data_IF_759465102231
#
_entry.id   IF_759465102231
#
_cell.length_a   1.000
_cell.length_b   1.000
_cell.length_c   1.000
_cell.angle_alpha   90.00
_cell.angle_beta   90.00
_cell.angle_gamma   90.00
#
_symmetry.space_group_name_H-M   'P 1'
#
loop_
_entity.id
_entity.type
_entity.pdbx_description
1 polymer ?
#
# COMPACT_ATOMS: atom_id res chain seq x y z
N UNK A 1 10.96 -19.89 14.13
CA UNK A 1 11.21 -18.61 13.39
C UNK A 1 12.56 -18.37 13.11
N UNK A 2 12.91 -18.21 11.87
CA UNK A 2 14.08 -17.65 11.81
C UNK A 2 14.41 -16.41 11.87
N UNK A 3 14.64 -15.74 13.03
CA UNK A 3 15.96 -14.66 13.20
C UNK A 3 16.69 -14.36 12.53
N UNK A 4 16.23 -13.08 11.71
CA UNK A 4 17.04 -12.45 10.58
C UNK A 4 17.69 -11.30 11.46
N UNK A 5 18.76 -10.61 12.10
CA UNK A 5 19.19 -9.76 12.52
C UNK A 5 19.69 -8.71 11.18
N UNK A 6 18.42 -8.47 11.36
CA UNK A 6 18.97 -6.83 10.00
C UNK A 6 19.86 -5.83 10.42
N UNK A 7 20.22 -5.56 11.58
CA UNK A 7 20.50 -4.63 12.36
C UNK A 7 22.65 -4.52 12.20
N UNK A 8 22.53 -5.75 11.96
CA UNK A 8 24.23 -6.50 11.84
C UNK A 8 24.52 -6.56 10.73
N UNK A 9 23.51 -6.58 9.66
CA UNK A 9 24.19 -6.22 8.48
C UNK A 9 24.83 -5.23 7.51
N UNK A 10 25.95 -5.34 6.90
CA UNK A 10 26.08 -4.48 5.41
C UNK A 10 25.30 -4.12 4.74
N UNK A 11 25.72 -2.58 4.41
CA UNK A 11 24.74 -2.69 2.97
C UNK A 11 24.43 -3.29 1.57
N UNK A 12 25.74 -3.91 1.65
CA UNK A 12 26.02 -4.92 0.57
C UNK A 12 25.37 -6.31 0.57
N UNK A 13 24.99 -6.52 2.05
CA UNK A 13 24.10 -8.33 2.28
C UNK A 13 22.82 -7.41 2.54
N UNK A 14 22.52 -6.26 3.05
CA UNK A 14 21.35 -5.96 3.05
C UNK A 14 20.31 -5.74 1.45
N UNK A 15 21.18 -5.47 0.38
CA UNK A 15 21.30 -5.53 -1.13
C UNK A 15 20.97 -7.08 -1.39
N UNK A 16 21.44 -7.57 -1.29
CA UNK A 16 21.62 -9.23 -1.30
C UNK A 16 20.21 -9.96 -0.85
N UNK A 17 19.93 -9.43 0.40
CA UNK A 17 18.34 -9.83 0.86
C UNK A 17 17.20 -9.50 0.25
N UNK A 18 17.45 -7.81 0.21
CA UNK A 18 16.74 -7.03 -0.74
C UNK A 18 15.72 -8.51 -1.79
N UNK A 19 17.26 -8.27 -2.81
CA UNK A 19 16.93 -9.21 -4.28
C UNK A 19 16.65 -10.60 -4.01
N UNK A 20 17.34 -10.96 -3.05
CA UNK A 20 16.59 -12.52 -2.73
C UNK A 20 14.85 -12.94 -2.22
N UNK A 21 14.79 -11.98 -1.20
CA UNK A 21 13.31 -11.75 -0.84
C UNK A 21 12.42 -11.40 -2.30
N UNK A 22 12.80 -10.42 -2.83
CA UNK A 22 12.28 -10.05 -3.87
C UNK A 22 11.95 -10.88 -4.99
N UNK A 23 13.35 -12.11 -5.00
CA UNK A 23 12.95 -13.14 -6.56
C UNK A 23 12.28 -14.44 -5.39
N UNK A 24 12.25 -14.17 -4.21
CA UNK A 24 11.73 -15.37 -3.67
C UNK A 24 10.14 -15.20 -3.75
N UNK A 25 9.55 -13.71 -3.64
CA UNK A 25 8.34 -13.15 -3.62
C UNK A 25 7.64 -13.34 -5.11
N UNK A 26 8.87 -13.04 -5.81
CA UNK A 26 8.78 -13.27 -7.82
C UNK A 26 8.58 -14.61 -7.77
N UNK A 27 9.01 -15.75 -7.03
CA UNK A 27 8.91 -17.14 -7.20
C UNK A 27 7.24 -17.60 -6.75
N UNK A 28 7.29 -17.56 -5.55
CA UNK A 28 6.02 -17.28 -4.76
C UNK A 28 4.45 -16.63 -5.45
N UNK A 29 5.04 -15.77 -6.03
CA UNK A 29 3.76 -15.43 -6.88
C UNK A 29 3.63 -16.39 -8.25
N UNK A 30 4.73 -16.56 -8.90
CA UNK A 30 4.56 -17.26 -10.04
C UNK A 30 4.06 -18.71 -9.56
N UNK A 31 4.21 -18.91 -8.41
CA UNK A 31 3.69 -20.73 -8.04
C UNK A 31 1.97 -20.37 -7.31
N UNK A 32 2.09 -18.78 -8.17
CA UNK A 32 -0.18 -18.83 -7.77
C UNK A 32 -0.90 -19.77 -8.83
N UNK A 33 -1.13 -21.12 -8.54
CA UNK A 33 -1.69 -22.26 -9.63
C UNK A 33 -3.04 -21.37 -10.21
N UNK A 34 -3.35 -19.96 -9.95
CA UNK A 34 -4.90 -20.11 -10.59
C UNK A 34 -5.12 -19.55 -11.67
N UNK A 35 -5.64 -19.99 -13.13
CA UNK A 35 -5.93 -20.03 -14.05
C UNK A 35 -6.84 -18.32 -14.00
N UNK A 36 -7.39 -18.01 -15.66
CA UNK A 36 -7.80 -16.98 -15.90
C UNK A 36 -9.76 -17.22 -15.14
N UNK A 37 -9.84 -18.32 -15.33
CA UNK A 37 -11.22 -18.54 -15.01
C UNK A 37 -11.09 -18.92 -13.41
N UNK A 38 -10.29 -19.12 -12.84
CA UNK A 38 -10.34 -19.27 -11.66
C UNK A 38 -10.44 -18.16 -10.64
N UNK A 39 -9.41 -17.31 -11.41
CA UNK A 39 -9.54 -16.03 -10.76
C UNK A 39 -10.64 -15.32 -10.99
N UNK A 40 -11.16 -15.44 -12.02
CA UNK A 40 -13.27 -14.43 -12.52
C UNK A 40 -13.79 -14.86 -11.35
N UNK A 41 -14.10 -16.48 -11.33
CA UNK A 41 -14.96 -16.86 -10.35
C UNK A 41 -14.61 -16.24 -8.82
N UNK A 42 -13.03 -16.59 -8.30
CA UNK A 42 -13.08 -15.94 -6.68
C UNK A 42 -13.83 -14.35 -6.70
N UNK A 43 -13.11 -13.63 -8.19
CA UNK A 43 -13.49 -12.21 -8.03
C UNK A 43 -15.24 -11.97 -7.76
N UNK A 44 -16.31 -12.69 -8.17
CA UNK A 44 -17.05 -13.03 -8.73
C UNK A 44 -17.80 -13.21 -6.98
N UNK A 45 -17.21 -14.18 -6.48
CA UNK A 45 -17.42 -14.60 -4.68
C UNK A 45 -16.70 -13.56 -4.06
N UNK A 46 -16.06 -12.68 -4.23
CA UNK A 46 -15.47 -11.67 -3.17
C UNK A 46 -16.37 -10.41 -3.59
N UNK A 47 -16.75 -10.15 -4.85
CA UNK A 47 -17.79 -8.98 -5.39
C UNK A 47 -18.52 -9.08 -4.32
N UNK A 48 -19.63 -10.30 -4.26
CA UNK A 48 -20.51 -10.59 -2.82
C UNK A 48 -20.07 -10.31 -1.54
N UNK A 49 -19.24 -10.79 -2.02
CA UNK A 49 -18.41 -10.24 -0.14
C UNK A 49 -18.59 -8.80 0.10
N UNK A 50 -18.06 -8.21 -0.41
CA UNK A 50 -17.45 -6.85 -0.54
C UNK A 50 -19.07 -5.90 -0.62
N UNK A 51 -19.85 -6.39 -1.28
CA UNK A 51 -21.24 -5.78 -1.07
C UNK A 51 -22.27 -6.30 0.12
N UNK A 52 -21.66 -7.39 0.48
CA UNK A 52 -22.24 -7.49 1.79
C UNK A 52 -21.64 -6.93 3.12
N UNK A 53 -20.75 -6.33 2.81
CA UNK A 53 -19.79 -5.47 4.03
C UNK A 53 -19.62 -3.66 3.45
N UNK A 54 -20.92 -3.62 2.82
CA UNK A 54 -21.29 -2.23 2.37
C UNK A 54 -20.18 -1.40 0.96
N UNK A 55 -18.92 -1.78 0.67
CA UNK A 55 -17.98 -1.83 -0.10
C UNK A 55 -18.45 -1.09 -1.07
N UNK A 56 -18.29 0.14 -1.84
CA UNK A 56 -18.77 -0.10 -3.21
C UNK A 56 -17.83 0.57 -4.08
N UNK A 57 -18.07 0.17 -5.21
CA UNK A 57 -16.98 0.88 -6.59
C UNK A 57 -17.54 0.98 -7.93
N UNK A 58 -16.63 1.98 -9.13
CA UNK A 58 -17.42 2.28 -10.31
C UNK A 58 -17.05 1.23 -11.31
N UNK A 59 -15.91 0.56 -10.71
CA UNK A 59 -15.27 0.03 -11.49
C UNK A 59 -14.21 -1.47 -10.99
N UNK A 60 -14.87 -3.19 -11.23
CA UNK A 60 -14.21 -3.83 -10.54
C UNK A 60 -13.96 -5.38 -11.96
N UNK A 61 -14.19 -4.62 -13.16
CA UNK A 61 -14.48 -5.67 -13.94
C UNK A 61 -12.77 -5.67 -14.97
N UNK A 62 -12.71 -5.24 -15.21
CA UNK A 62 -11.08 -4.81 -15.78
C UNK A 62 -10.36 -5.76 -15.40
N UNK A 63 -9.32 -6.65 -16.38
CA UNK A 63 -8.49 -7.04 -16.13
C UNK A 63 -6.81 -7.01 -16.88
N UNK A 64 -6.22 -7.15 -16.19
CA UNK A 64 -4.54 -7.34 -17.57
C UNK A 64 -3.86 -8.35 -16.96
N UNK A 65 -2.92 -8.55 -17.66
CA UNK A 65 -1.58 -9.62 -17.42
C UNK A 65 -0.25 -8.30 -17.01
N UNK A 66 -0.22 -8.36 -16.05
CA UNK A 66 1.34 -7.80 -15.85
C UNK A 66 1.58 -7.72 -14.27
N UNK A 67 3.35 -7.37 -14.97
CA UNK A 67 4.62 -8.21 -13.53
C UNK A 67 4.07 -9.79 -13.60
N UNK A 68 3.81 -10.68 -14.71
CA UNK A 68 3.78 -12.12 -14.58
C UNK A 68 2.74 -12.74 -13.78
N UNK A 69 1.51 -11.78 -13.78
CA UNK A 69 0.27 -12.20 -13.31
C UNK A 69 -1.12 -11.52 -13.33
N UNK A 70 -1.91 -12.09 -13.12
CA UNK A 70 -3.41 -11.21 -13.37
C UNK A 70 -3.59 -10.13 -12.37
N UNK A 71 -4.02 -8.60 -12.54
CA UNK A 71 -4.40 -7.82 -12.05
C UNK A 71 -5.91 -7.08 -12.58
N UNK A 72 -6.42 -6.66 -11.52
CA UNK A 72 -7.93 -6.58 -11.83
C UNK A 72 -7.72 -4.70 -11.37
N UNK A 73 -8.72 -3.85 -12.49
CA UNK A 73 -8.59 -2.73 -11.95
C UNK A 73 -9.74 -2.28 -11.01
N UNK A 74 -9.34 -1.90 -9.99
CA UNK A 74 -10.71 -1.28 -9.10
C UNK A 74 -10.40 0.23 -8.81
N UNK A 75 -11.83 0.83 -8.93
CA UNK A 75 -12.26 2.01 -8.58
C UNK A 75 -13.30 1.95 -7.89
N UNK A 76 -12.49 2.57 -6.94
CA UNK A 76 -13.52 2.25 -4.98
C UNK A 76 -14.50 3.99 -5.81
N UNK A 77 -15.89 3.56 -4.94
CA UNK A 77 -16.75 4.75 -4.96
C UNK A 77 -15.95 5.61 -3.82
N UNK A 78 -15.43 5.42 -2.84
CA UNK A 78 -15.12 5.99 -1.50
C UNK A 78 -13.33 5.99 -1.77
N UNK A 79 -13.21 7.34 -2.38
CA UNK A 79 -11.82 7.61 -3.18
C UNK A 79 -10.74 8.06 -1.48
N UNK A 80 -12.00 8.18 -0.49
CA UNK A 80 -11.04 9.53 0.61
C UNK A 80 -10.48 7.55 1.55
N UNK A 81 -10.94 6.34 1.50
CA UNK A 81 -10.81 5.18 2.48
C UNK A 81 -10.27 4.89 1.48
N UNK A 82 -9.88 4.33 -0.06
CA UNK A 82 -9.56 3.52 -0.72
C UNK A 82 -9.16 4.28 -1.96
N UNK A 83 -8.05 3.62 -2.10
CA UNK A 83 -6.91 3.97 -3.75
C UNK A 83 -7.95 3.17 -4.78
N UNK A 84 -7.45 3.92 -5.83
CA UNK A 84 -8.26 3.08 -7.34
C UNK A 84 -6.78 2.43 -7.75
N UNK A 85 -6.84 1.53 -8.34
CA UNK A 85 -5.52 0.90 -8.59
C UNK A 85 -5.73 -0.45 -9.37
N UNK A 86 -4.81 -1.03 -9.85
CA UNK A 86 -4.41 -2.47 -10.18
C UNK A 86 -4.01 -3.42 -9.20
N UNK A 87 -5.20 -4.38 -8.91
CA UNK A 87 -4.69 -5.20 -7.63
C UNK A 87 -4.55 -6.69 -7.90
N UNK A 88 -4.11 -7.42 -7.71
CA UNK A 88 -3.89 -9.06 -7.50
C UNK A 88 -5.58 -9.28 -6.91
N UNK A 89 -5.83 -10.56 -6.73
CA UNK A 89 -7.42 -11.48 -6.87
C UNK A 89 -6.89 -11.42 -4.63
N UNK A 90 -5.37 -11.28 -4.30
CA UNK A 90 -4.66 -11.91 -2.88
C UNK A 90 -4.96 -10.76 -2.37
N UNK A 91 -4.56 -8.92 -2.99
CA UNK A 91 -5.18 -7.96 -2.26
C UNK A 91 -6.31 -7.28 -2.32
N UNK A 92 -7.06 -7.48 -3.13
CA UNK A 92 -8.42 -7.48 -3.21
C UNK A 92 -8.99 -8.52 -1.88
N UNK A 93 -9.05 -9.71 -1.53
CA UNK A 93 -9.28 -10.17 -0.46
C UNK A 93 -8.61 -9.95 0.90
N UNK A 94 -7.53 -8.81 0.41
CA UNK A 94 -6.99 -8.13 1.99
C UNK A 94 -7.60 -7.25 2.38
N UNK A 95 -8.37 -6.17 1.25
CA UNK A 95 -9.27 -5.92 1.53
C UNK A 95 -10.18 -5.65 1.77
N UNK A 96 -11.14 -7.10 1.45
CA UNK A 96 -12.44 -7.45 2.26
C UNK A 96 -11.83 -7.70 3.79
N UNK A 97 -11.01 -7.98 4.50
CA UNK A 97 -10.41 -7.52 5.81
C UNK A 97 -9.89 -6.30 6.32
N UNK A 98 -10.21 -5.31 5.33
CA UNK A 98 -9.74 -3.96 5.58
C UNK A 98 -8.33 -3.67 6.26
N UNK A 99 -7.62 -4.32 5.10
CA UNK A 99 -6.22 -3.86 5.01
C UNK A 99 -5.65 -4.53 3.78
N UNK A 100 -4.58 -4.66 3.50
CA UNK A 100 -3.79 -4.07 2.23
C UNK A 100 -3.73 -3.01 1.53
N UNK A 101 -3.09 -2.82 0.08
CA UNK A 101 -2.59 -1.67 -0.78
C UNK A 101 -3.69 -0.66 -1.25
N UNK A 102 -5.02 -1.59 -1.69
CA UNK A 102 -6.25 -0.88 -1.54
C UNK A 102 -6.49 0.14 -0.59
N UNK A 103 -6.14 -0.22 0.94
CA UNK A 103 -6.40 1.01 2.01
C UNK A 103 -5.52 2.48 1.51
N UNK A 104 -6.29 3.89 1.94
CA UNK A 104 -5.48 4.85 1.98
C UNK A 104 -5.00 4.63 3.04
N UNK A 105 -3.17 5.06 2.84
CA UNK A 105 -2.85 5.13 4.18
C UNK A 105 -3.05 6.61 4.37
N UNK A 106 -3.28 6.56 5.86
CA UNK A 106 -3.27 8.24 6.37
C UNK A 106 -1.54 8.09 6.43
N UNK A 107 -0.95 9.11 5.52
CA UNK A 107 -0.12 9.60 5.07
C UNK A 107 -0.43 10.69 6.95
N UNK A 108 0.24 10.11 7.78
CA UNK A 108 0.86 11.25 8.78
C UNK A 108 0.88 12.75 8.09
N UNK A 109 -0.01 13.52 8.25
CA UNK A 109 -0.32 14.83 8.24
C UNK A 109 0.69 15.58 8.89
N UNK A 110 2.27 15.10 8.19
CA UNK A 110 3.42 15.98 8.81
C UNK A 110 3.44 17.04 7.51
N UNK A 111 2.31 17.16 7.36
CA UNK A 111 2.73 18.54 7.05
C UNK A 111 2.99 19.13 8.33
N UNK A 112 4.72 19.93 8.27
CA UNK A 112 5.10 20.88 9.51
C UNK A 112 3.98 21.78 9.96
N UNK A 113 2.51 21.79 9.98
CA UNK A 113 1.98 22.50 11.16
C UNK A 113 2.55 23.85 11.44
N UNK A 114 2.80 24.54 11.02
CA UNK A 114 3.51 26.34 10.68
C UNK A 114 4.31 26.46 12.70
N UNK A 115 4.86 25.40 12.96
CA UNK A 115 5.51 25.37 14.32
C UNK A 115 6.16 26.46 15.01
N UNK A 116 4.96 27.40 15.00
CA UNK A 116 5.26 28.75 15.68
C UNK A 116 6.12 28.39 17.01
N UNK A 117 7.24 28.05 17.63
CA UNK A 117 8.14 28.17 18.64
C UNK A 117 7.94 28.73 19.60
N UNK A 118 7.34 29.06 20.49
CA UNK A 118 7.53 29.79 22.09
C UNK A 118 9.17 29.47 22.73
N UNK A 119 9.89 30.60 22.48
CA UNK A 119 11.37 30.42 23.68
C UNK A 119 11.13 31.80 24.27
N UNK A 120 11.50 31.76 25.55
CA UNK A 120 11.60 32.83 26.58
C UNK A 120 10.63 33.80 26.22
N UNK A 121 9.57 33.75 25.97
CA UNK A 121 8.45 34.52 25.33
C UNK A 121 8.82 35.08 24.08
N UNK A 122 9.58 34.94 23.16
CA UNK A 122 9.56 35.07 21.57
C UNK A 122 9.01 34.07 20.66
N UNK A 123 7.82 34.17 19.91
CA UNK A 123 7.83 33.50 18.76
C UNK A 123 8.89 33.62 17.79
N UNK A 124 8.82 32.30 17.84
CA UNK A 124 10.41 32.02 16.33
C UNK A 124 9.49 31.47 15.54
N UNK A 125 9.59 31.60 14.17
CA UNK A 125 9.18 30.56 12.98
C UNK A 125 10.69 30.37 12.51
N UNK A 126 10.93 28.97 11.91
CA UNK A 126 11.89 28.59 11.63
C UNK A 126 11.50 28.85 9.34
N UNK A 127 12.46 29.61 9.25
CA UNK A 127 11.60 29.21 7.28
C UNK A 127 12.60 28.01 6.86
N UNK A 128 12.25 27.39 5.68
CA UNK A 128 13.06 26.70 4.84
C UNK A 128 14.53 26.80 4.62
N UNK A 129 14.99 27.95 4.28
CA UNK A 129 16.12 28.61 4.20
C UNK A 129 17.33 28.37 5.30
N UNK A 130 16.56 27.79 6.91
CA UNK A 130 17.09 27.91 7.69
C UNK A 130 17.11 29.75 8.04
N UNK A 131 16.62 31.04 8.00
CA UNK A 131 16.45 31.81 8.30
C UNK A 131 15.87 31.75 9.73
N UNK A 132 15.41 32.51 10.68
CA UNK A 132 14.43 32.75 11.51
C UNK A 132 13.54 33.77 11.79
N UNK A 133 12.49 34.03 11.32
CA UNK A 133 11.48 34.76 11.60
C UNK A 133 11.09 34.65 13.35
N UNK A 134 11.23 36.49 13.65
CA UNK A 134 10.32 36.66 15.41
C UNK A 134 9.62 37.52 15.56
N UNK A 135 8.40 37.81 16.14
CA UNK A 135 7.83 38.63 16.49
C UNK A 135 7.52 38.84 18.02
#
# INVERSE_FOLDING_TARGET
MIDIDIDGLSLTELERLRDAVNHRLIQLRYSNRHTLPELLRMLEELKTALNDQGKQWRSLERWQWMDGQIRFWLNPTDQVQYQSGWYTIDELMLWSRNNGPVMVREEDDDEPGETWTDVDGVRIRWLPDGTMQRE
#
